data_IF_379418401114
#
_entry.id   IF_379418401114
#
_cell.length_a   1.000
_cell.length_b   1.000
_cell.length_c   1.000
_cell.angle_alpha   90.00
_cell.angle_beta   90.00
_cell.angle_gamma   90.00
#
_symmetry.space_group_name_H-M   'P 1'
#
loop_
_entity.id
_entity.type
_entity.pdbx_description
1 polymer ?
#
# COMPACT_ATOMS: atom_id res chain seq x y z
N UNK A 1 -49.44 2.64 -14.22
CA UNK A 1 -49.28 2.00 -12.94
C UNK A 1 -47.91 1.12 -13.03
N UNK A 2 -47.30 0.01 -14.01
CA UNK A 2 -46.85 -0.46 -14.34
C UNK A 2 -45.34 0.28 -14.86
N UNK A 3 -45.60 1.28 -15.53
CA UNK A 3 -44.38 2.07 -16.30
C UNK A 3 -43.75 2.86 -15.00
N UNK A 4 -44.64 3.30 -13.93
CA UNK A 4 -43.56 4.35 -12.47
C UNK A 4 -42.91 3.10 -12.36
N UNK A 5 -43.61 2.06 -12.31
CA UNK A 5 -42.75 0.95 -11.20
C UNK A 5 -40.95 0.39 -12.41
N UNK A 6 -41.41 0.22 -13.66
CA UNK A 6 -40.36 0.29 -13.77
C UNK A 6 -38.98 1.18 -14.50
N UNK A 7 -39.56 2.25 -14.32
CA UNK A 7 -38.74 3.53 -14.14
C UNK A 7 -37.84 3.59 -12.74
N UNK A 8 -38.87 3.50 -11.79
CA UNK A 8 -37.94 3.49 -10.47
C UNK A 8 -37.27 1.85 -10.90
N UNK A 9 -37.44 0.57 -11.19
CA UNK A 9 -36.51 -0.14 -11.18
C UNK A 9 -35.12 -0.10 -11.78
N UNK A 10 -35.29 0.40 -13.07
CA UNK A 10 -34.52 1.15 -14.25
C UNK A 10 -33.22 2.17 -13.55
N UNK A 11 -33.87 2.57 -12.56
CA UNK A 11 -33.07 3.61 -12.01
C UNK A 11 -32.00 3.51 -10.78
N UNK A 12 -32.93 2.15 -10.01
CA UNK A 12 -31.98 1.16 -8.83
C UNK A 12 -30.83 0.54 -9.56
N UNK A 13 -30.86 0.37 -10.63
CA UNK A 13 -29.68 -0.77 -10.95
C UNK A 13 -29.17 -0.10 -11.78
N UNK A 14 -29.08 1.11 -12.59
CA UNK A 14 -28.23 1.83 -12.76
C UNK A 14 -26.82 2.85 -12.06
N UNK A 15 -27.68 3.10 -10.62
CA UNK A 15 -26.85 3.14 -9.52
C UNK A 15 -25.80 2.47 -9.12
N UNK A 16 -26.04 1.01 -9.12
CA UNK A 16 -25.01 0.47 -8.73
C UNK A 16 -23.82 -0.05 -9.40
N UNK A 17 -24.11 -0.11 -10.73
CA UNK A 17 -23.22 -0.19 -11.47
C UNK A 17 -21.71 0.33 -11.84
N UNK A 18 -22.23 1.42 -12.13
CA UNK A 18 -21.13 2.69 -12.31
C UNK A 18 -20.15 2.98 -11.54
N UNK A 19 -21.13 2.49 -9.72
CA UNK A 19 -20.13 3.07 -8.87
C UNK A 19 -19.55 2.24 -8.24
N UNK A 20 -19.85 0.82 -8.31
CA UNK A 20 -19.46 -0.20 -8.47
C UNK A 20 -17.86 -0.30 -8.90
N UNK A 21 -18.34 -0.47 -10.14
CA UNK A 21 -17.07 -0.38 -11.14
C UNK A 21 -16.07 0.82 -10.72
N UNK A 22 -16.40 2.03 -10.51
CA UNK A 22 -15.76 3.23 -10.33
C UNK A 22 -14.42 2.82 -8.80
N UNK A 23 -15.28 2.19 -7.76
CA UNK A 23 -14.70 1.73 -7.04
C UNK A 23 -13.39 0.54 -6.66
N UNK A 24 -13.31 -0.19 -7.87
CA UNK A 24 -12.46 -1.26 -7.56
C UNK A 24 -10.74 -0.62 -8.74
N UNK A 25 -11.26 0.38 -9.35
CA UNK A 25 -10.22 0.98 -10.16
C UNK A 25 -9.50 1.84 -9.31
N UNK A 26 -10.42 2.91 -8.42
CA UNK A 26 -9.20 3.60 -7.15
C UNK A 26 -8.72 2.59 -6.16
N UNK A 27 -9.29 1.16 -5.85
CA UNK A 27 -8.95 0.48 -4.85
C UNK A 27 -7.47 -0.16 -5.48
N UNK A 28 -7.49 -0.36 -6.80
CA UNK A 28 -6.73 -1.24 -7.42
C UNK A 28 -5.38 -0.34 -7.67
N UNK A 29 -5.46 1.22 -7.79
CA UNK A 29 -4.86 2.00 -7.62
C UNK A 29 -3.84 1.83 -6.54
N UNK A 30 -4.49 2.18 -5.32
CA UNK A 30 -4.49 2.46 -3.88
C UNK A 30 -3.53 1.24 -3.54
N UNK A 31 -4.06 -0.28 -3.74
CA UNK A 31 -3.69 -1.57 -3.82
C UNK A 31 -2.10 -1.91 -4.37
N UNK A 32 -1.76 -1.21 -5.71
CA UNK A 32 -0.54 -0.94 -5.94
C UNK A 32 0.22 -0.19 -5.50
N UNK A 33 -0.06 1.17 -4.91
CA UNK A 33 0.56 1.83 -4.17
C UNK A 33 1.00 1.35 -2.81
N UNK A 34 0.45 0.52 -2.03
CA UNK A 34 0.52 -0.07 -1.14
C UNK A 34 1.34 -1.74 -1.26
N UNK A 35 1.22 -2.14 -2.39
CA UNK A 35 2.13 -3.44 -2.97
C UNK A 35 3.79 -2.08 -2.95
N UNK A 36 3.51 -1.21 -3.45
CA UNK A 36 4.89 -0.67 -3.92
C UNK A 36 5.32 -0.06 -2.34
N UNK A 37 5.04 0.66 -1.51
CA UNK A 37 5.74 0.97 -0.66
C UNK A 37 6.25 -0.66 0.51
N UNK A 38 5.63 -1.35 0.76
CA UNK A 38 5.98 -2.84 1.19
C UNK A 38 7.20 -3.41 1.15
N UNK A 39 7.43 -3.36 -0.47
CA UNK A 39 8.69 -3.94 -1.01
C UNK A 39 9.86 -2.39 -0.83
N UNK A 40 8.96 -1.15 -0.77
CA UNK A 40 10.59 -0.29 -0.44
C UNK A 40 10.97 -0.56 1.12
N UNK A 41 9.81 -0.71 2.25
CA UNK A 41 10.37 -1.09 3.52
C UNK A 41 11.23 -1.67 3.91
N UNK A 42 10.74 -3.34 2.87
CA UNK A 42 11.76 -4.28 3.08
C UNK A 42 13.09 -3.86 2.68
N UNK A 43 13.38 -3.88 1.26
CA UNK A 43 14.52 -3.21 0.97
C UNK A 43 15.20 -2.32 1.88
N UNK A 44 14.84 -1.36 2.48
CA UNK A 44 15.48 -0.29 3.35
C UNK A 44 15.59 -0.90 4.46
N UNK A 45 14.23 -1.54 5.29
CA UNK A 45 15.05 -2.06 6.17
C UNK A 45 15.85 -3.18 6.95
N UNK A 46 16.23 -3.90 5.71
CA UNK A 46 17.80 -4.70 5.69
C UNK A 46 18.34 -3.83 6.22
N UNK A 47 18.80 -2.67 5.26
CA UNK A 47 19.88 -2.04 4.69
C UNK A 47 20.52 -1.61 6.39
N UNK A 48 19.21 -0.52 6.78
CA UNK A 48 18.78 0.31 8.19
C UNK A 48 19.79 -0.70 9.25
N UNK A 49 18.92 -1.92 9.29
CA UNK A 49 19.17 -2.64 10.57
C UNK A 49 20.98 -3.34 10.32
N UNK A 50 21.61 -3.86 9.23
CA UNK A 50 22.65 -3.38 8.44
C UNK A 50 23.90 -2.69 9.38
N UNK A 51 23.64 -1.60 8.99
CA UNK A 51 24.57 -0.08 8.99
C UNK A 51 23.49 0.00 10.88
N UNK A 52 22.99 -0.16 11.36
CA UNK A 52 22.92 -0.54 13.05
C UNK A 52 23.72 -1.42 13.81
N UNK A 53 23.97 -2.85 13.12
CA UNK A 53 24.30 -3.85 13.78
C UNK A 53 26.01 -3.43 13.29
N UNK A 54 26.55 -2.68 12.44
CA UNK A 54 27.31 -2.91 11.90
C UNK A 54 28.35 -1.61 13.01
N UNK A 55 27.68 -0.77 13.31
CA UNK A 55 27.75 0.36 14.63
C UNK A 55 27.87 -0.08 15.54
N UNK A 56 26.95 -0.88 16.19
CA UNK A 56 26.69 -1.84 17.72
C UNK A 56 27.92 -2.50 17.21
N UNK A 57 28.06 -3.61 16.47
CA UNK A 57 29.58 -4.14 16.60
C UNK A 57 30.49 -3.47 16.85
N UNK A 58 30.80 -2.12 16.04
CA UNK A 58 32.19 -1.22 16.24
C UNK A 58 32.20 -0.65 17.56
N UNK A 59 31.24 -0.13 18.05
CA UNK A 59 31.02 0.45 19.79
C UNK A 59 31.53 -0.91 20.41
N UNK A 60 30.77 -1.93 20.44
CA UNK A 60 31.04 -3.03 21.29
C UNK A 60 32.41 -3.38 21.28
N UNK A 61 33.00 -3.80 20.30
CA UNK A 61 34.53 -4.22 20.20
C UNK A 61 35.51 -2.88 20.55
N UNK A 62 35.10 -2.09 21.27
CA UNK A 62 35.74 -0.92 21.78
C UNK A 62 36.77 -0.31 20.22
N UNK A 63 35.76 0.73 20.06
CA UNK A 63 36.19 1.52 18.63
C UNK A 63 37.86 2.18 18.62
N UNK A 64 38.70 0.49 18.27
CA UNK A 64 40.02 1.00 17.59
C UNK A 64 39.77 2.06 16.51
N UNK A 65 39.46 3.05 16.19
CA UNK A 65 39.40 4.38 15.44
C UNK A 65 39.91 4.48 14.14
N UNK A 66 39.86 3.19 13.06
CA UNK A 66 40.71 3.22 11.68
C UNK A 66 39.82 2.52 10.94
N UNK A 67 39.11 1.74 11.11
CA UNK A 67 37.80 1.12 9.70
C UNK A 67 36.64 0.42 10.98
N UNK A 68 35.94 1.52 11.46
CA UNK A 68 34.51 1.09 11.08
C UNK A 68 33.76 2.75 10.84
#
# INVERSE_FOLDING_TARGET
MLEFLRIMLDARFEDRDERGASAVEYGLLIAGIAALIVVVVFAFGGVVGDIFSDTSSCISTGATATSC
#
